data_IF_144589685750
#
_entry.id   IF_144589685750
#
_cell.length_a   1.000
_cell.length_b   1.000
_cell.length_c   1.000
_cell.angle_alpha   90.00
_cell.angle_beta   90.00
_cell.angle_gamma   90.00
#
_symmetry.space_group_name_H-M   'P 1'
#
loop_
_entity.id
_entity.type
_entity.pdbx_description
1 polymer ?
#
# COMPACT_ATOMS: atom_id res chain seq x y z
N UNK A 1 -0.21 -31.58 0.18
CA UNK A 1 1.10 -31.04 0.89
C UNK A 1 1.77 -30.76 -0.76
N UNK A 2 1.39 -29.42 -1.01
CA UNK A 2 2.06 -28.89 -2.41
C UNK A 2 3.81 -28.17 -1.97
N UNK A 3 4.44 -28.61 -1.48
CA UNK A 3 5.75 -27.95 -1.55
C UNK A 3 6.05 -27.26 -2.95
N UNK A 4 5.79 -26.52 -3.52
CA UNK A 4 7.38 -25.48 -4.41
C UNK A 4 6.51 -24.46 -4.68
N UNK A 5 6.85 -23.64 -4.04
CA UNK A 5 6.94 -21.90 -3.76
C UNK A 5 7.88 -20.91 -4.86
N UNK A 6 7.86 -21.63 -5.89
CA UNK A 6 8.50 -21.13 -7.19
C UNK A 6 7.51 -20.10 -7.95
N UNK A 7 7.57 -19.12 -7.78
CA UNK A 7 6.78 -17.84 -8.40
C UNK A 7 7.32 -17.84 -9.81
N UNK A 8 7.08 -18.54 -10.80
CA UNK A 8 7.39 -19.01 -12.37
C UNK A 8 7.34 -17.74 -12.88
N UNK A 9 8.47 -17.21 -12.97
CA UNK A 9 8.61 -16.40 -13.98
C UNK A 9 8.88 -16.76 -15.56
N UNK A 10 7.41 -16.33 -15.87
CA UNK A 10 7.46 -16.61 -17.12
C UNK A 10 8.29 -15.96 -17.92
N UNK A 11 10.22 -16.27 -18.64
CA UNK A 11 11.02 -15.71 -19.49
C UNK A 11 10.84 -14.19 -20.30
N UNK A 12 11.38 -13.56 -20.14
CA UNK A 12 10.88 -12.17 -20.69
C UNK A 12 9.76 -11.89 -22.05
N UNK A 13 9.55 -12.96 -22.86
CA UNK A 13 9.01 -12.81 -23.81
C UNK A 13 7.24 -12.94 -23.72
N UNK A 14 6.99 -13.03 -22.32
CA UNK A 14 5.84 -13.12 -21.71
C UNK A 14 5.93 -11.67 -20.94
N UNK A 15 5.39 -10.23 -21.27
CA UNK A 15 5.19 -9.16 -20.70
C UNK A 15 3.95 -9.02 -19.79
N UNK A 16 3.05 -9.20 -20.38
CA UNK A 16 1.69 -9.40 -20.04
C UNK A 16 1.53 -10.93 -19.17
N UNK A 17 2.13 -11.71 -18.99
CA UNK A 17 2.14 -12.57 -18.08
C UNK A 17 2.55 -12.17 -16.65
N UNK A 18 4.17 -11.28 -16.82
CA UNK A 18 4.66 -11.08 -16.15
C UNK A 18 3.59 -9.66 -14.82
N UNK A 19 3.42 -8.68 -15.77
CA UNK A 19 2.43 -7.87 -15.38
C UNK A 19 0.92 -8.01 -14.66
N UNK A 20 0.68 -9.35 -14.77
CA UNK A 20 -0.14 -9.78 -13.99
C UNK A 20 -0.10 -10.37 -13.29
N UNK A 21 1.26 -11.11 -12.75
CA UNK A 21 1.70 -11.46 -11.58
C UNK A 21 2.51 -11.08 -10.40
N UNK A 22 2.93 -9.76 -11.41
CA UNK A 22 4.18 -8.56 -10.45
C UNK A 22 3.09 -8.16 -9.57
N UNK A 23 4.06 -7.95 -7.93
CA UNK A 23 3.53 -7.21 -7.44
C UNK A 23 3.07 -5.74 -7.37
N UNK A 24 2.26 -5.06 -6.28
CA UNK A 24 1.06 -4.15 -6.84
C UNK A 24 -0.26 -4.22 -7.33
N UNK A 25 -0.17 -5.78 -8.21
CA UNK A 25 -1.24 -5.90 -9.12
C UNK A 25 -2.30 -6.78 -7.22
N UNK A 26 -3.22 -6.13 -7.24
CA UNK A 26 -4.65 -7.29 -6.02
C UNK A 26 -4.85 -6.10 -4.94
N UNK A 27 -4.72 -6.73 -3.73
CA UNK A 27 -6.06 -6.35 -2.60
C UNK A 27 -4.60 -5.67 -1.64
N UNK A 28 -3.25 -5.88 -2.08
CA UNK A 28 -1.65 -5.56 -0.91
C UNK A 28 -2.24 -5.02 0.62
N UNK A 29 -2.54 -5.62 0.98
CA UNK A 29 -3.45 -5.12 2.25
C UNK A 29 -2.28 -4.32 3.21
N UNK A 30 -1.22 -4.76 3.24
CA UNK A 30 -0.01 -4.25 4.10
C UNK A 30 0.63 -2.85 3.42
N UNK A 31 1.20 -3.67 2.60
CA UNK A 31 1.75 -2.84 1.44
C UNK A 31 1.21 -1.20 0.71
N UNK A 32 -0.37 -1.44 0.66
CA UNK A 32 -1.25 0.15 -0.06
C UNK A 32 -1.24 1.03 1.09
N UNK A 33 -0.94 0.86 2.29
CA UNK A 33 -0.99 2.08 3.25
C UNK A 33 0.71 2.30 3.38
N UNK A 34 1.44 1.41 3.19
CA UNK A 34 2.71 2.10 3.47
C UNK A 34 2.90 3.69 2.68
N UNK A 35 2.87 3.74 1.18
CA UNK A 35 3.38 4.84 0.78
C UNK A 35 2.29 5.95 1.41
N UNK A 36 1.23 5.68 1.91
CA UNK A 36 0.43 6.75 2.90
C UNK A 36 1.22 7.13 3.76
N UNK A 37 1.80 6.29 4.91
CA UNK A 37 2.60 6.42 6.09
C UNK A 37 4.03 7.17 5.84
N UNK A 38 4.37 6.70 4.50
CA UNK A 38 5.56 7.30 4.41
C UNK A 38 5.63 8.79 3.90
N UNK A 39 4.62 9.28 4.02
CA UNK A 39 4.18 10.82 3.29
C UNK A 39 3.93 11.62 4.78
N UNK A 40 3.51 10.73 5.52
CA UNK A 40 3.61 11.28 7.27
C UNK A 40 4.57 10.83 7.94
N UNK A 41 5.79 10.22 7.44
CA UNK A 41 6.96 10.16 7.99
C UNK A 41 6.82 9.04 8.95
N UNK A 42 5.91 7.72 8.76
CA UNK A 42 5.60 6.99 9.99
C UNK A 42 5.34 7.61 11.39
N UNK A 43 4.96 8.71 11.46
CA UNK A 43 4.17 9.37 12.41
C UNK A 43 3.17 8.46 13.15
N UNK A 44 3.96 7.50 14.69
CA UNK A 44 2.90 7.04 15.44
C UNK A 44 2.41 7.59 16.73
N UNK A 45 1.21 7.49 17.66
CA UNK A 45 0.89 8.00 19.12
C UNK A 45 0.96 9.51 18.80
N UNK A 46 0.51 9.95 17.53
CA UNK A 46 0.02 11.47 17.24
C UNK A 46 -1.72 11.24 17.53
N UNK A 47 -2.22 12.03 18.39
CA UNK A 47 -3.58 12.66 18.28
C UNK A 47 -4.24 13.53 17.50
N UNK A 48 -5.01 13.64 16.46
CA UNK A 48 -5.09 14.78 16.22
C UNK A 48 -6.21 15.57 17.00
N UNK A 49 -4.88 16.91 17.13
CA UNK A 49 -5.88 18.08 18.18
C UNK A 49 -7.20 18.28 17.35
N UNK A 50 -8.03 18.48 18.19
CA UNK A 50 -9.70 18.82 17.92
C UNK A 50 -9.65 20.48 17.21
N UNK A 51 -10.26 20.11 16.45
CA UNK A 51 -10.61 21.46 15.33
C UNK A 51 -11.39 21.94 15.97
N UNK A 52 -10.99 23.20 16.93
CA UNK A 52 -11.68 24.39 17.69
C UNK A 52 -12.54 24.85 16.08
N UNK A 53 -13.95 25.08 16.71
CA UNK A 53 -14.61 25.61 15.21
C UNK A 53 -14.29 27.00 15.14
N UNK A 54 -14.14 27.61 14.70
CA UNK A 54 -13.50 29.28 14.62
C UNK A 54 -15.07 29.68 15.13
N UNK A 55 -14.79 30.63 15.57
CA UNK A 55 -16.34 31.79 16.40
C UNK A 55 -16.41 32.52 15.39
N UNK A 56 -17.95 32.31 15.28
CA UNK A 56 -18.65 33.24 14.34
C UNK A 56 -18.46 34.64 14.87
N UNK A 57 -17.95 35.44 14.10
CA UNK A 57 -18.05 36.86 14.91
C UNK A 57 -19.91 37.59 14.42
N UNK A 58 -20.02 38.16 15.61
CA UNK A 58 -20.91 38.75 15.66
C UNK A 58 -21.06 40.00 14.69
#
# INVERSE_FOLDING_TARGET
>A
MYPMHIVFSINNWSVKAIRRKTTGTGRMRYMRHVPRRFKSNFREGTEATPRKRAAVAN
#
